data_IF_131969719175
#
_entry.id   IF_131969719175
#
_cell.length_a   1.000
_cell.length_b   1.000
_cell.length_c   1.000
_cell.angle_alpha   90.00
_cell.angle_beta   90.00
_cell.angle_gamma   90.00
#
_symmetry.space_group_name_H-M   'P 1'
#
loop_
_entity.id
_entity.type
_entity.pdbx_description
1 polymer ?
#
# COMPACT_ATOMS: atom_id res chain seq x y z
N UNK A 1 -24.00 -8.86 -14.92
CA UNK A 1 -23.99 -9.93 -13.72
C UNK A 1 -22.61 -10.75 -13.45
N UNK A 2 -21.86 -11.34 -13.74
CA UNK A 2 -20.17 -11.81 -13.98
C UNK A 2 -19.24 -10.96 -13.45
N UNK A 3 -19.48 -9.26 -14.03
CA UNK A 3 -18.35 -8.39 -13.51
C UNK A 3 -18.53 -7.50 -12.01
N UNK A 4 -20.01 -7.84 -11.61
CA UNK A 4 -20.25 -7.72 -10.56
C UNK A 4 -19.69 -8.74 -9.32
N UNK A 5 -19.70 -9.97 -9.58
CA UNK A 5 -19.24 -11.02 -8.36
C UNK A 5 -18.15 -11.23 -8.36
N UNK A 6 -17.01 -10.57 -9.85
CA UNK A 6 -15.81 -10.64 -9.81
C UNK A 6 -15.44 -9.49 -8.74
N UNK A 7 -15.98 -8.40 -8.84
CA UNK A 7 -15.88 -7.18 -7.63
C UNK A 7 -16.17 -7.27 -6.69
N UNK A 8 -16.70 -8.05 -6.04
CA UNK A 8 -17.01 -8.25 -4.56
C UNK A 8 -16.60 -9.47 -4.18
N UNK A 9 -15.66 -10.42 -4.95
CA UNK A 9 -14.85 -11.62 -4.35
C UNK A 9 -13.58 -10.55 -4.76
N UNK A 10 -13.33 -10.00 -5.60
CA UNK A 10 -12.26 -9.18 -5.36
C UNK A 10 -12.16 -8.15 -4.22
N UNK A 11 -13.28 -7.59 -3.59
CA UNK A 11 -12.84 -6.38 -2.84
C UNK A 11 -12.91 -7.32 -1.48
N UNK A 12 -14.16 -8.64 -1.27
CA UNK A 12 -13.35 -9.49 -0.20
C UNK A 12 -12.16 -9.55 0.13
N UNK A 13 -11.25 -10.10 -1.36
CA UNK A 13 -10.03 -10.81 -1.32
C UNK A 13 -8.95 -9.48 0.00
N UNK A 14 -9.33 -8.41 -1.07
CA UNK A 14 -8.78 -7.28 -0.32
C UNK A 14 -8.76 -7.02 1.19
N UNK A 15 -10.14 -6.61 1.54
CA UNK A 15 -10.87 -6.34 2.66
C UNK A 15 -10.10 -7.64 4.02
N UNK A 16 -9.91 -8.85 3.62
CA UNK A 16 -9.29 -9.66 4.26
C UNK A 16 -7.73 -10.04 5.14
N UNK A 17 -7.56 -8.66 4.27
CA UNK A 17 -5.65 -8.50 4.76
C UNK A 17 -5.61 -8.15 6.18
N UNK A 18 -5.43 -8.64 7.31
CA UNK A 18 -5.11 -8.02 8.64
C UNK A 18 -3.96 -7.75 8.22
N UNK A 19 -3.82 -6.11 8.56
CA UNK A 19 -2.56 -5.45 8.57
C UNK A 19 -1.86 -6.44 9.35
N UNK A 20 -0.28 -6.92 9.18
CA UNK A 20 0.74 -7.38 9.46
C UNK A 20 0.63 -6.24 11.24
N UNK A 21 0.23 -7.51 12.03
CA UNK A 21 0.49 -6.30 13.55
C UNK A 21 1.19 -5.96 13.65
N UNK A 22 1.30 -4.12 14.05
CA UNK A 22 2.80 -3.61 14.19
C UNK A 22 3.83 -4.12 15.22
N UNK A 23 5.03 -4.40 14.44
CA UNK A 23 6.05 -5.22 15.46
C UNK A 23 6.02 -5.59 16.40
N UNK A 24 6.05 -6.91 17.14
CA UNK A 24 6.73 -7.37 18.48
C UNK A 24 6.01 -7.66 19.66
N UNK A 25 5.34 -8.51 19.80
CA UNK A 25 4.62 -8.91 21.41
C UNK A 25 5.96 -8.66 22.85
N UNK A 26 6.88 -8.63 21.91
CA UNK A 26 8.11 -9.17 22.97
C UNK A 26 9.01 -8.08 23.55
N UNK A 27 8.39 -6.59 23.00
CA UNK A 27 9.55 -5.48 23.16
C UNK A 27 8.79 -4.70 24.33
N UNK A 28 8.31 -4.59 25.81
CA UNK A 28 8.48 -3.92 26.86
C UNK A 28 8.45 -2.44 25.91
N UNK A 29 6.85 -2.05 27.11
CA UNK A 29 6.64 -0.49 26.74
C UNK A 29 7.46 0.34 27.64
N UNK A 30 8.09 1.44 26.80
CA UNK A 30 8.76 2.35 27.81
C UNK A 30 7.47 3.44 28.17
N UNK A 31 7.70 3.42 29.32
CA UNK A 31 5.75 4.46 29.96
C UNK A 31 5.97 5.77 29.53
N UNK A 32 7.00 6.02 28.90
CA UNK A 32 6.46 7.46 28.56
C UNK A 32 6.67 8.21 27.08
N UNK A 33 6.46 7.27 25.90
CA UNK A 33 6.54 7.65 24.23
C UNK A 33 5.28 8.42 24.21
N UNK A 34 5.14 9.56 24.82
CA UNK A 34 3.79 10.13 24.41
C UNK A 34 4.10 10.80 23.00
N UNK A 35 3.46 10.80 22.38
CA UNK A 35 4.17 11.23 20.30
C UNK A 35 5.08 10.97 20.00
N UNK A 36 4.91 10.28 18.74
CA UNK A 36 5.87 10.10 17.94
C UNK A 36 6.56 8.60 17.74
N UNK A 37 6.74 8.11 16.58
CA UNK A 37 6.93 8.37 15.13
C UNK A 37 6.27 7.08 14.61
N UNK A 38 5.28 6.99 13.78
CA UNK A 38 4.90 5.67 12.47
C UNK A 38 6.21 5.70 12.10
N UNK A 39 7.07 4.38 12.20
CA UNK A 39 8.01 4.00 11.93
C UNK A 39 7.60 3.57 10.17
N UNK A 40 7.99 3.56 8.80
CA UNK A 40 7.51 2.47 7.79
C UNK A 40 7.66 0.96 8.11
N UNK A 41 6.72 0.96 7.50
CA UNK A 41 6.87 -0.99 7.69
C UNK A 41 8.51 -1.69 7.18
N UNK A 42 8.45 -1.18 6.23
CA UNK A 42 9.91 -0.92 5.18
C UNK A 42 10.75 -0.30 4.96
N UNK A 43 11.27 -0.32 6.22
CA UNK A 43 12.38 1.89 5.93
C UNK A 43 13.19 1.32 4.85
N UNK A 44 13.37 -0.18 4.51
CA UNK A 44 14.94 -0.25 2.93
C UNK A 44 13.76 0.53 1.68
N UNK A 45 12.51 0.76 1.82
CA UNK A 45 11.71 0.73 0.64
C UNK A 45 10.92 2.44 1.18
N UNK A 46 11.96 3.39 1.93
CA UNK A 46 11.38 4.82 2.02
C UNK A 46 11.69 5.57 0.98
N UNK A 47 13.17 5.13 0.49
CA UNK A 47 13.32 6.38 -1.13
C UNK A 47 12.62 5.78 -2.15
N UNK A 48 12.04 6.78 -2.76
CA UNK A 48 11.32 6.72 -3.85
C UNK A 48 12.04 5.74 -5.10
N UNK A 49 13.13 6.30 -5.21
CA UNK A 49 14.05 5.74 -6.32
C UNK A 49 14.23 4.20 -6.73
N UNK A 50 13.88 3.42 -5.15
CA UNK A 50 14.44 2.19 -4.68
C UNK A 50 13.12 1.10 -5.19
N UNK A 51 11.30 2.27 -4.73
CA UNK A 51 10.20 1.91 -5.02
C UNK A 51 10.09 1.69 -6.82
N UNK A 52 10.63 2.93 -7.14
CA UNK A 52 10.62 2.65 -8.51
C UNK A 52 11.51 1.83 -9.09
N UNK A 53 12.55 1.49 -8.94
CA UNK A 53 13.29 -0.02 -9.03
C UNK A 53 12.53 -1.37 -9.40
N UNK A 54 12.03 -1.57 -8.06
CA UNK A 54 11.19 -2.11 -7.90
C UNK A 54 10.01 -3.14 -9.23
N UNK A 55 9.53 -1.98 -10.13
CA UNK A 55 8.98 -2.13 -11.07
C UNK A 55 9.72 -2.54 -12.09
N UNK A 56 11.03 -3.25 -12.32
CA UNK A 56 11.53 -3.74 -13.28
C UNK A 56 10.81 -5.22 -13.93
N UNK A 57 10.39 -5.30 -13.00
CA UNK A 57 9.44 -6.88 -13.54
C UNK A 57 8.33 -6.76 -13.62
N UNK A 58 7.49 -5.43 -13.37
CA UNK A 58 6.06 -5.04 -13.30
C UNK A 58 5.90 -4.89 -14.34
N UNK A 59 4.86 -6.14 -14.75
CA UNK A 59 4.47 -6.04 -16.43
C UNK A 59 3.54 -5.19 -16.87
N UNK A 60 3.59 -4.68 -18.26
CA UNK A 60 3.24 -3.91 -18.84
C UNK A 60 1.66 -3.78 -19.25
N UNK A 61 1.28 -4.92 -19.02
CA UNK A 61 -0.09 -5.34 -18.44
C UNK A 61 -0.73 -4.68 -17.43
N UNK A 62 -0.08 -4.35 -16.47
CA UNK A 62 -0.84 -3.32 -15.73
C UNK A 62 -0.90 -1.95 -15.64
N UNK A 63 -2.07 -1.31 -16.28
CA UNK A 63 -1.89 0.01 -16.59
C UNK A 63 -1.73 1.38 -15.75
N UNK A 64 -1.11 0.75 -14.91
CA UNK A 64 -0.47 1.90 -13.70
C UNK A 64 0.87 2.18 -13.78
N UNK A 65 0.92 3.55 -14.30
CA UNK A 65 2.46 4.51 -13.95
C UNK A 65 2.96 3.72 -12.76
N UNK A 66 4.59 3.21 -13.10
CA UNK A 66 5.15 2.71 -12.17
C UNK A 66 6.04 4.18 -10.75
N UNK A 67 5.54 5.40 -11.66
CA UNK A 67 5.83 6.78 -11.04
C UNK A 67 4.95 6.42 -10.08
N UNK A 68 3.81 6.61 -10.66
CA UNK A 68 2.84 7.38 -9.67
C UNK A 68 2.95 6.44 -8.54
N UNK A 69 2.84 4.69 -8.65
CA UNK A 69 2.55 3.95 -7.62
C UNK A 69 4.07 4.16 -6.77
N UNK A 70 5.10 4.08 -6.72
CA UNK A 70 6.23 5.03 -6.06
C UNK A 70 5.73 6.79 -5.35
N UNK A 71 5.88 6.77 -5.85
CA UNK A 71 5.02 8.12 -5.14
C UNK A 71 3.83 8.47 -4.29
N UNK A 72 3.21 7.67 -4.33
CA UNK A 72 2.08 6.93 -4.03
C UNK A 72 2.43 5.81 -2.23
N UNK A 73 4.12 5.91 -2.59
CA UNK A 73 4.41 4.90 -1.68
C UNK A 73 4.56 3.54 -1.84
N UNK A 74 4.18 2.75 -2.83
CA UNK A 74 4.00 1.96 -3.39
C UNK A 74 5.47 1.19 -3.72
N UNK A 75 5.71 -0.23 -3.49
CA UNK A 75 6.93 -0.64 -4.22
C UNK A 75 6.11 -1.98 -4.81
N UNK A 76 6.47 -2.65 -5.89
CA UNK A 76 6.04 -3.93 -6.23
C UNK A 76 6.81 -5.47 -5.45
N UNK A 77 5.80 -6.31 -5.14
CA UNK A 77 6.10 -7.24 -3.80
C UNK A 77 6.34 -8.84 -4.99
N UNK A 78 5.47 -8.55 -6.43
CA UNK A 78 5.85 -9.91 -7.15
C UNK A 78 4.21 -10.42 -7.53
N UNK A 79 4.28 -10.98 -8.57
CA UNK A 79 3.50 -11.37 -9.38
C UNK A 79 2.27 -9.92 -9.93
N UNK A 80 1.26 -9.32 -9.47
CA UNK A 80 0.50 -8.30 -9.76
C UNK A 80 0.16 -7.74 -8.83
N UNK A 81 1.43 -7.81 -7.51
CA UNK A 81 1.12 -7.48 -6.27
C UNK A 81 1.82 -5.92 -6.25
N UNK A 82 1.21 -4.83 -5.29
CA UNK A 82 1.84 -3.68 -5.00
C UNK A 82 1.83 -3.27 -3.71
N UNK A 83 2.74 -3.09 -2.62
CA UNK A 83 2.79 -2.61 -1.30
C UNK A 83 3.20 -1.78 -0.93
N UNK A 84 2.56 -1.01 -0.25
CA UNK A 84 3.00 0.46 0.31
C UNK A 84 4.02 0.07 1.87
N UNK A 85 4.85 0.85 1.51
CA UNK A 85 6.36 1.04 2.19
C UNK A 85 5.52 1.02 4.15
N UNK A 86 4.96 2.30 4.04
CA UNK A 86 4.65 2.82 4.92
C UNK A 86 3.66 1.84 5.91
N UNK A 87 2.77 1.61 5.52
CA UNK A 87 1.85 0.94 6.31
C UNK A 87 1.66 -0.27 6.02
N UNK A 88 2.50 -1.29 4.78
CA UNK A 88 2.32 -2.16 4.17
C UNK A 88 0.58 -3.02 3.88
N UNK A 89 -0.01 -1.97 3.52
CA UNK A 89 -0.69 -2.29 2.88
C UNK A 89 -0.09 -2.78 1.36
N UNK A 90 -0.61 -4.40 0.82
CA UNK A 90 -0.84 -5.07 -0.02
C UNK A 90 -2.12 -5.01 -0.85
N UNK A 91 -1.61 -4.84 -2.10
CA UNK A 91 -2.81 -4.36 -3.37
C UNK A 91 -2.17 -5.24 -4.19
N UNK A 92 -3.47 -6.16 -5.18
CA UNK A 92 -4.00 -7.29 -6.30
C UNK A 92 -4.81 -7.02 -7.11
N UNK A 93 -4.76 -7.78 -7.97
CA UNK A 93 -6.18 -8.23 -9.45
C UNK A 93 -6.58 -6.81 -9.75
N UNK A 94 -5.88 -6.16 -10.00
CA UNK A 94 -5.65 -4.76 -10.69
C UNK A 94 -6.52 -4.45 -12.33
N UNK A 95 -7.63 -3.57 -11.92
CA UNK A 95 -8.65 -3.48 -13.04
C UNK A 95 -7.88 -2.03 -13.87
N UNK A 96 -8.55 -1.84 -15.29
CA UNK A 96 -7.80 -0.39 -15.52
C UNK A 96 -8.02 0.64 -15.12
N UNK A 97 -9.49 0.83 -14.54
CA UNK A 97 -9.85 1.95 -13.88
C UNK A 97 -9.68 2.05 -12.44
N UNK A 98 -8.80 1.45 -12.32
CA UNK A 98 -8.84 1.67 -10.73
C UNK A 98 -7.65 2.77 -10.16
N UNK A 99 -8.10 3.29 -9.24
CA UNK A 99 -7.07 4.33 -8.50
C UNK A 99 -6.78 3.64 -7.44
N UNK A 100 -5.67 3.72 -7.64
CA UNK A 100 -4.49 2.62 -6.44
C UNK A 100 -4.61 4.15 -4.83
N UNK A 101 -4.76 5.68 -5.30
CA UNK A 101 -4.89 6.42 -4.05
C UNK A 101 -5.91 5.71 -3.24
N UNK A 102 -6.97 5.83 -3.87
CA UNK A 102 -8.38 5.63 -3.54
C UNK A 102 -9.02 4.55 -2.48
N UNK A 103 -7.67 3.17 -3.21
CA UNK A 103 -8.07 1.87 -2.68
C UNK A 103 -7.17 1.91 -1.51
N UNK A 104 -5.89 2.72 -1.53
CA UNK A 104 -5.21 2.61 -0.36
C UNK A 104 -5.61 3.41 0.83
N UNK A 105 -6.45 4.54 0.21
CA UNK A 105 -7.04 5.43 1.53
C UNK A 105 -7.83 4.30 2.51
N UNK A 106 -8.97 3.84 1.10
CA UNK A 106 -10.10 3.27 1.28
C UNK A 106 -9.63 1.92 2.44
N UNK A 107 -8.75 1.17 1.94
CA UNK A 107 -8.06 0.02 3.28
C UNK A 107 -6.99 0.05 3.69
N UNK A 108 -6.69 0.93 3.66
CA UNK A 108 -5.50 1.51 5.25
C UNK A 108 -5.83 2.98 5.38
N UNK A 109 -7.14 3.75 5.86
CA UNK A 109 -7.26 5.06 6.54
C UNK A 109 -6.92 5.71 7.30
N UNK A 110 -5.45 4.83 8.04
CA UNK A 110 -5.06 4.81 8.95
C UNK A 110 -3.28 5.35 8.70
N UNK A 111 -3.18 5.23 7.54
CA UNK A 111 -1.81 5.33 7.01
C UNK A 111 -1.77 7.20 5.75
N UNK A 112 -0.60 7.74 7.01
CA UNK A 112 -0.29 8.85 6.45
C UNK A 112 0.50 9.44 5.59
N UNK A 113 0.93 8.74 4.19
CA UNK A 113 2.26 8.50 3.44
C UNK A 113 0.86 9.14 2.53
N UNK A 114 -0.09 8.32 1.97
CA UNK A 114 -0.48 9.25 0.66
C UNK A 114 -1.12 10.50 0.46
N UNK A 115 -1.73 11.00 1.85
CA UNK A 115 -1.87 11.89 2.04
C UNK A 115 -0.57 13.34 2.60
N UNK A 116 0.46 12.60 2.59
CA UNK A 116 1.58 13.60 2.83
C UNK A 116 2.16 13.77 1.11
N UNK A 117 1.59 12.63 0.27
CA UNK A 117 2.66 12.74 -0.94
C UNK A 117 1.57 13.56 -1.96
N UNK A 118 0.15 13.62 -1.91
CA UNK A 118 -0.57 14.48 -2.76
C UNK A 118 -1.12 15.55 -1.72
N UNK A 119 -1.01 16.56 -2.12
CA UNK A 119 -1.83 17.86 -1.64
C UNK A 119 -3.17 17.79 -2.44
N UNK A 120 -4.06 17.79 -1.21
CA UNK A 120 -5.48 17.61 -0.81
C UNK A 120 -6.52 16.41 -1.50
N UNK A 121 -7.01 16.05 -1.10
CA UNK A 121 -8.44 15.98 -0.67
C UNK A 121 -9.73 14.99 -1.46
N UNK A 122 -9.78 13.82 -1.16
CA UNK A 122 -10.68 12.86 -1.74
C UNK A 122 -12.22 13.50 -0.97
#
# INVERSE_FOLDING_TARGET
EEDNKKNDARQQSKKNFIPLPRTDPEKKPNIWASDEMRTSVYPEMVNVNDRLKSFNHYLQKHHHHHRVLADLGFFYSGGDCIRCFHCGLELRNWLPDDDVAKEHYQYSPSCDYPLRSKGWEY
#
